data_IF_186396817164
#
_entry.id   IF_186396817164
#
_cell.length_a   1.000
_cell.length_b   1.000
_cell.length_c   1.000
_cell.angle_alpha   90.00
_cell.angle_beta   90.00
_cell.angle_gamma   90.00
#
_symmetry.space_group_name_H-M   'P 1'
#
loop_
_entity.id
_entity.type
_entity.pdbx_description
1 polymer ?
#
# COMPACT_ATOMS: atom_id res chain seq x y z
N UNK A 1 -32.82 -3.45 8.38
CA UNK A 1 -31.13 -3.17 8.64
C UNK A 1 -30.44 -4.34 9.25
N UNK A 2 -30.55 -5.25 8.89
CA UNK A 2 -29.89 -6.50 9.19
C UNK A 2 -28.38 -6.08 10.14
N UNK A 3 -28.03 -5.61 11.50
CA UNK A 3 -27.10 -5.60 12.13
C UNK A 3 -25.80 -6.72 11.67
N UNK A 4 -25.28 -6.61 11.29
CA UNK A 4 -23.62 -7.13 11.01
C UNK A 4 -23.22 -7.95 12.22
N UNK A 5 -23.57 -9.21 12.84
CA UNK A 5 -23.01 -9.61 13.78
C UNK A 5 -21.64 -9.56 13.85
N UNK A 6 -21.24 -8.72 14.85
CA UNK A 6 -19.70 -8.57 15.24
C UNK A 6 -18.96 -9.96 14.78
N UNK A 7 -17.59 -10.26 13.71
CA UNK A 7 -17.12 -11.76 13.82
C UNK A 7 -16.67 -12.09 14.88
N UNK A 8 -16.56 -13.00 15.65
CA UNK A 8 -15.78 -14.17 16.60
C UNK A 8 -14.73 -13.62 16.54
N UNK A 9 -13.78 -13.33 17.86
CA UNK A 9 -12.61 -13.14 17.44
C UNK A 9 -12.08 -14.60 16.96
N UNK A 10 -10.95 -14.32 15.75
CA UNK A 10 -10.19 -15.00 15.38
C UNK A 10 -9.09 -14.49 14.71
N UNK A 11 -7.79 -15.46 14.37
CA UNK A 11 -6.12 -15.02 14.36
C UNK A 11 -6.29 -15.36 12.67
N UNK A 12 -6.02 -13.93 12.03
CA UNK A 12 -5.63 -14.22 10.70
C UNK A 12 -4.22 -14.00 10.10
N UNK A 13 -3.67 -15.08 9.48
CA UNK A 13 -1.84 -14.51 9.10
C UNK A 13 -1.57 -14.34 7.43
N UNK A 14 -1.04 -14.26 7.09
CA UNK A 14 -0.30 -14.25 5.70
C UNK A 14 1.37 -14.54 6.12
N UNK A 15 2.18 -15.42 5.44
CA UNK A 15 3.31 -15.91 5.32
C UNK A 15 4.26 -14.79 5.16
N UNK A 16 3.92 -13.83 3.81
CA UNK A 16 4.68 -13.20 3.44
C UNK A 16 3.71 -12.27 2.08
N UNK A 17 4.03 -10.96 2.62
CA UNK A 17 3.00 -10.12 1.34
C UNK A 17 3.63 -9.95 0.33
N UNK A 18 5.00 -10.19 -0.12
CA UNK A 18 5.31 -9.67 -1.39
C UNK A 18 4.95 -11.29 -2.34
N UNK A 19 4.84 -12.41 -1.74
CA UNK A 19 4.24 -13.57 -2.81
C UNK A 19 2.89 -13.72 -2.84
N UNK A 20 2.28 -12.89 -3.02
CA UNK A 20 0.73 -12.31 -3.38
C UNK A 20 0.37 -11.60 -4.01
N UNK A 21 1.44 -11.01 -4.64
CA UNK A 21 1.28 -10.09 -6.03
C UNK A 21 2.66 -10.70 -6.99
N UNK A 22 2.33 -10.30 -8.36
CA UNK A 22 3.18 -10.77 -8.94
C UNK A 22 3.03 -9.65 -9.98
N UNK A 23 4.46 -9.11 -10.36
CA UNK A 23 4.81 -8.12 -11.44
C UNK A 23 4.38 -8.29 -12.99
N UNK A 24 4.03 -7.43 -13.80
CA UNK A 24 3.56 -7.53 -15.35
C UNK A 24 3.85 -6.51 -15.83
N UNK A 25 4.84 -6.60 -17.22
CA UNK A 25 5.57 -6.24 -17.93
C UNK A 25 5.20 -4.74 -18.18
N UNK A 26 5.41 -3.50 -17.95
CA UNK A 26 5.43 -2.41 -18.46
C UNK A 26 4.15 -2.07 -17.99
N UNK A 27 3.69 -2.30 -16.69
CA UNK A 27 2.32 -2.05 -15.88
C UNK A 27 2.97 -1.86 -13.71
N UNK A 28 1.90 -0.63 -13.59
CA UNK A 28 1.27 -1.35 -12.23
C UNK A 28 -0.03 -1.90 -12.48
N UNK A 29 -0.16 -2.82 -11.21
CA UNK A 29 -1.42 -3.65 -10.99
C UNK A 29 -1.36 -3.70 -9.00
N UNK A 30 -2.56 -3.93 -8.87
CA UNK A 30 -2.78 -4.15 -7.33
C UNK A 30 -3.75 -5.09 -6.98
N UNK A 31 -3.63 -5.42 -5.91
CA UNK A 31 -4.94 -6.67 -5.42
C UNK A 31 -5.31 -6.19 -4.05
N UNK A 32 -6.48 -6.50 -3.70
CA UNK A 32 -7.33 -6.03 -2.23
C UNK A 32 -6.30 -7.55 -1.88
N UNK A 33 -6.03 -7.83 -0.67
CA UNK A 33 -5.44 -8.75 0.28
C UNK A 33 -6.05 -8.72 0.82
N UNK A 34 -6.48 -8.04 2.02
CA UNK A 34 -7.24 -8.32 3.29
C UNK A 34 -8.69 -7.03 3.60
N UNK A 35 -9.28 -7.42 3.80
CA UNK A 35 -10.25 -5.92 4.47
C UNK A 35 -10.53 -7.27 6.04
N UNK A 36 -10.01 -6.14 6.98
CA UNK A 36 -10.00 -6.71 8.01
C UNK A 36 -10.97 -5.35 9.16
N UNK A 37 -11.41 -5.74 10.62
CA UNK A 37 -11.48 -4.86 11.61
C UNK A 37 -10.47 -4.05 11.63
N UNK A 38 -10.31 -2.44 11.56
CA UNK A 38 -10.09 -1.56 11.80
C UNK A 38 -8.54 -1.08 10.01
N UNK A 39 -8.60 -1.95 9.47
CA UNK A 39 -7.61 -2.01 8.58
C UNK A 39 -7.80 -3.03 7.15
N UNK A 40 -7.89 -1.69 5.88
CA UNK A 40 -7.69 -2.54 4.88
C UNK A 40 -6.44 -2.50 4.20
N UNK A 41 -5.86 -3.60 3.61
CA UNK A 41 -4.73 -4.19 3.04
C UNK A 41 -5.02 -3.87 1.63
N UNK A 42 -4.01 -3.67 0.80
CA UNK A 42 -3.95 -3.75 -0.96
C UNK A 42 -2.22 -3.60 -0.98
N UNK A 43 -2.07 -4.71 -2.22
CA UNK A 43 -0.65 -4.96 -2.57
C UNK A 43 -0.47 -4.33 -3.96
N UNK A 44 0.54 -3.84 -4.02
CA UNK A 44 0.68 -3.18 -5.61
C UNK A 44 2.20 -3.73 -5.88
N UNK A 45 1.81 -3.58 -7.33
CA UNK A 45 3.47 -3.92 -7.99
C UNK A 45 3.61 -3.54 -8.95
N UNK A 46 5.13 -2.81 -9.04
CA UNK A 46 5.56 -1.69 -10.38
C UNK A 46 6.49 -2.60 -11.21
N UNK A 47 6.30 -2.52 -12.85
CA UNK A 47 7.58 -2.61 -13.49
C UNK A 47 8.52 -1.43 -13.34
N UNK A 48 9.64 -1.03 -13.26
CA UNK A 48 10.70 -0.20 -13.49
C UNK A 48 10.15 0.94 -14.02
N UNK A 49 9.59 2.26 -13.65
CA UNK A 49 9.47 3.45 -14.41
C UNK A 49 7.98 3.79 -14.24
N UNK A 50 7.25 2.38 -13.49
CA UNK A 50 5.58 2.83 -13.39
C UNK A 50 5.34 3.68 -11.82
N UNK A 51 4.14 4.43 -12.37
CA UNK A 51 3.84 5.13 -11.18
C UNK A 51 2.74 5.16 -10.90
N UNK A 52 2.27 5.36 -9.31
CA UNK A 52 0.73 6.26 -8.97
C UNK A 52 1.27 7.83 -9.02
N UNK A 53 1.00 8.46 -10.03
CA UNK A 53 0.85 10.17 -10.69
C UNK A 53 0.52 10.73 -9.29
N UNK A 54 0.65 11.70 -8.76
CA UNK A 54 0.21 12.65 -7.51
C UNK A 54 -1.68 12.53 -7.31
N UNK A 55 -1.80 11.66 -6.06
CA UNK A 55 -3.31 11.66 -5.74
C UNK A 55 -3.36 11.63 -3.96
N UNK A 56 -4.37 11.59 -3.58
CA UNK A 56 -4.78 11.53 -2.39
C UNK A 56 -5.49 10.51 -1.90
N UNK A 57 -5.49 9.82 -0.44
CA UNK A 57 -6.10 9.16 0.22
C UNK A 57 -7.44 9.63 1.13
N UNK A 58 -8.13 9.27 1.14
CA UNK A 58 -9.62 9.62 1.79
C UNK A 58 -9.42 9.52 3.17
N UNK A 59 -8.20 8.57 3.70
CA UNK A 59 -8.12 8.08 4.94
C UNK A 59 -6.41 8.27 5.37
N UNK A 60 -6.27 8.30 6.50
CA UNK A 60 -4.68 7.97 6.79
C UNK A 60 -4.24 6.69 6.32
N UNK A 61 -3.12 6.75 5.73
CA UNK A 61 -2.85 5.24 5.02
C UNK A 61 -1.01 5.37 5.57
N UNK A 62 -0.86 3.96 5.58
CA UNK A 62 0.45 3.49 5.59
C UNK A 62 1.12 2.80 4.38
N UNK A 63 2.97 3.06 3.84
CA UNK A 63 2.66 2.17 2.62
C UNK A 63 4.38 2.03 3.39
N UNK A 64 4.52 0.74 3.17
CA UNK A 64 5.81 0.10 3.06
C UNK A 64 6.23 -0.71 2.00
N UNK A 65 7.40 -0.30 1.70
CA UNK A 65 8.28 -1.04 -0.02
C UNK A 65 8.56 -2.77 1.03
N UNK A 66 8.25 -3.88 0.40
CA UNK A 66 8.36 -5.02 0.23
C UNK A 66 9.86 -5.38 -0.53
N UNK A 67 9.62 -5.24 -1.78
CA UNK A 67 10.60 -5.36 -2.63
C UNK A 67 11.11 -4.01 -3.38
N UNK A 68 12.29 -3.93 -3.65
CA UNK A 68 12.60 -3.09 -5.02
C UNK A 68 12.96 -1.86 -4.25
N UNK A 69 12.72 -0.91 -5.02
CA UNK A 69 13.38 0.45 -4.58
C UNK A 69 12.14 1.32 -5.39
N UNK A 70 11.76 2.38 -4.74
CA UNK A 70 10.33 3.43 -4.35
C UNK A 70 10.65 4.72 -4.24
N UNK A 71 10.51 5.77 -4.75
CA UNK A 71 10.63 6.94 -4.45
C UNK A 71 9.53 7.58 -4.27
N UNK A 72 8.95 8.28 -3.25
CA UNK A 72 8.06 8.90 -2.56
C UNK A 72 7.96 10.26 -2.24
N UNK A 73 7.05 11.02 -3.04
CA UNK A 73 7.46 12.54 -3.03
C UNK A 73 5.82 12.86 -2.48
N UNK A 74 5.93 13.65 -1.38
CA UNK A 74 4.75 14.69 -0.72
C UNK A 74 5.35 15.90 -0.35
N UNK A 75 4.02 17.13 0.28
CA UNK A 75 4.88 18.28 0.45
C UNK A 75 5.85 18.74 0.11
N UNK A 76 6.56 19.02 -1.24
CA UNK A 76 7.69 19.16 -1.71
C UNK A 76 8.84 17.99 -1.41
N UNK A 77 8.91 17.21 -0.69
CA UNK A 77 10.42 16.52 -0.30
C UNK A 77 9.61 14.68 -1.28
N UNK A 78 10.96 14.46 -1.72
CA UNK A 78 11.09 13.38 -1.96
C UNK A 78 11.99 12.45 -1.28
N UNK A 79 12.05 11.26 -0.86
CA UNK A 79 12.38 10.10 0.01
C UNK A 79 12.11 8.84 -0.73
N UNK A 80 13.54 8.13 -1.00
CA UNK A 80 13.44 6.62 -1.27
C UNK A 80 13.45 5.66 -0.64
N UNK A 81 12.80 4.62 -0.75
CA UNK A 81 11.70 3.59 0.31
C UNK A 81 12.56 2.52 -0.56
N UNK A 82 13.37 1.35 0.31
CA UNK A 82 14.45 0.13 -0.02
C UNK A 82 13.41 -0.70 1.14
N UNK A 83 13.63 -1.85 0.82
CA UNK A 83 12.42 -2.67 1.88
C UNK A 83 12.41 -2.92 2.75
N UNK A 84 11.40 -2.43 3.53
CA UNK A 84 11.53 -2.28 4.99
C UNK A 84 10.99 -1.26 5.28
N UNK A 85 11.38 -0.44 4.71
CA UNK A 85 10.92 1.11 4.25
C UNK A 85 9.64 1.37 4.17
N UNK A 86 9.27 2.73 5.44
CA UNK A 86 7.68 2.85 5.43
C UNK A 86 7.85 4.48 5.71
N UNK A 87 6.75 4.70 4.60
CA UNK A 87 5.83 6.09 5.04
C UNK A 87 4.24 6.01 5.33
N UNK A 88 4.31 7.30 5.82
CA UNK A 88 2.60 7.50 6.86
C UNK A 88 2.39 8.92 5.81
N UNK A 89 1.20 8.64 5.44
CA UNK A 89 0.04 10.03 4.76
C UNK A 89 -0.75 10.49 5.66
N UNK A 90 -1.18 11.33 6.07
CA UNK A 90 -2.09 12.04 6.72
C UNK A 90 -3.11 11.85 5.60
N UNK A 91 -4.46 12.15 6.08
CA UNK A 91 -5.62 12.17 5.27
C UNK A 91 -5.82 13.14 4.75
N UNK A 92 -6.20 13.30 3.03
CA UNK A 92 -5.90 14.06 1.98
C UNK A 92 -4.78 14.57 1.33
N UNK A 93 -3.61 14.29 2.00
CA UNK A 93 -2.09 14.66 1.93
C UNK A 93 -1.92 14.38 0.25
N UNK A 94 -1.17 15.31 -0.58
CA UNK A 94 -0.55 14.74 -2.04
C UNK A 94 0.04 13.71 -1.64
N UNK A 95 0.25 12.92 -2.57
CA UNK A 95 1.21 12.30 -2.55
C UNK A 95 1.57 11.37 -3.54
N UNK A 96 2.52 11.12 -4.64
CA UNK A 96 2.95 10.27 -5.53
C UNK A 96 4.32 8.99 -5.59
N UNK A 97 4.08 7.89 -5.94
CA UNK A 97 4.91 7.27 -5.94
C UNK A 97 5.40 6.45 -7.64
N UNK A 98 6.62 6.34 -7.30
CA UNK A 98 7.46 5.57 -8.37
C UNK A 98 8.38 4.84 -8.59
N UNK A 99 8.16 3.76 -9.23
CA UNK A 99 9.01 2.91 -9.21
C UNK A 99 10.75 3.08 -10.18
N UNK A 100 11.87 3.13 -9.04
CA UNK A 100 13.04 2.93 -9.86
C UNK A 100 13.28 1.73 -9.99
N UNK A 101 13.15 0.83 -9.21
CA UNK A 101 13.54 -0.73 -9.93
C UNK A 101 11.93 -1.42 -9.98
N UNK A 102 11.58 -2.98 -10.36
CA UNK A 102 10.54 -3.04 -10.44
C UNK A 102 10.85 -3.42 -8.56
N UNK A 103 9.21 -3.13 -8.01
CA UNK A 103 8.74 -2.94 -6.38
C UNK A 103 7.95 -3.09 -6.66
N UNK A 104 7.11 -4.01 -5.40
CA UNK A 104 5.88 -4.11 -4.64
C UNK A 104 6.44 -3.18 -3.36
N UNK A 105 4.78 -2.86 -3.44
CA UNK A 105 4.64 -2.61 -2.04
C UNK A 105 3.26 -2.64 -1.44
N UNK A 106 3.01 -2.68 -0.25
CA UNK A 106 1.92 -2.58 0.74
C UNK A 106 0.97 -1.61 1.32
N UNK A 107 0.14 -1.45 0.88
CA UNK A 107 -0.65 0.00 1.50
C UNK A 107 -1.48 -0.62 2.63
N UNK A 108 -1.52 -0.32 3.86
CA UNK A 108 -2.99 0.09 4.94
C UNK A 108 -3.51 1.26 4.61
N UNK A 109 -4.62 0.90 4.37
CA UNK A 109 -5.59 1.77 4.84
C UNK A 109 -6.54 1.79 6.10
N UNK A 110 -6.21 2.95 6.99
CA UNK A 110 -6.33 2.83 8.51
C UNK A 110 -7.93 3.23 8.48
N UNK A 111 -8.35 2.97 9.57
CA UNK A 111 -9.60 3.57 9.93
C UNK A 111 -9.94 3.55 10.99
N UNK A 112 -10.47 5.16 11.00
CA UNK A 112 -10.32 6.47 12.14
C UNK A 112 -11.30 5.64 13.25
N UNK A 113 -10.71 5.43 14.51
CA UNK A 113 -11.93 5.05 15.56
C UNK A 113 -12.87 6.07 15.67
#
# INVERSE_FOLDING_TARGET
MSAETPASPALGFINNLANEIEYASGSTVSKTLLRAEGVNVVLFSFDAGEELSEHTAAMPVLVETLEGELEITAEGKTVTLLPGGVVHFTTRLPHAVKAIKPSKMVLYMLARP
#
